data_IF_969179277564
#
_entry.id   IF_969179277564
#
_cell.length_a   1.000
_cell.length_b   1.000
_cell.length_c   1.000
_cell.angle_alpha   90.00
_cell.angle_beta   90.00
_cell.angle_gamma   90.00
#
_symmetry.space_group_name_H-M   'P 1'
#
loop_
_entity.id
_entity.type
_entity.pdbx_description
1 polymer ?
#
# COMPACT_ATOMS: atom_id res chain seq x y z
N UNK A 1 -13.82 -1.63 22.00
CA UNK A 1 -14.44 -0.79 20.78
C UNK A 1 -12.83 -0.08 19.68
N UNK A 2 -12.81 -0.45 18.68
CA UNK A 2 -12.38 0.40 17.96
C UNK A 2 -11.85 1.64 17.90
N UNK A 3 -11.03 2.73 18.11
CA UNK A 3 -11.04 3.67 18.35
C UNK A 3 -10.96 4.56 16.27
N UNK A 4 -11.71 4.78 15.77
CA UNK A 4 -11.54 5.09 13.95
C UNK A 4 -11.56 6.42 14.27
N UNK A 5 -10.59 6.75 12.89
CA UNK A 5 -10.32 8.13 12.81
C UNK A 5 -9.90 9.09 13.56
N UNK A 6 -9.13 8.64 14.51
CA UNK A 6 -8.35 9.21 15.35
C UNK A 6 -7.08 9.38 15.18
N UNK A 7 -6.16 10.14 15.32
CA UNK A 7 -4.45 10.20 14.72
C UNK A 7 -3.94 9.75 16.32
N UNK A 8 -3.27 8.59 16.58
CA UNK A 8 -2.65 7.99 17.92
C UNK A 8 -1.04 8.12 17.30
N UNK A 9 -0.04 8.32 18.55
CA UNK A 9 1.70 8.29 18.17
C UNK A 9 1.38 6.45 18.68
N UNK A 10 2.37 5.86 17.60
CA UNK A 10 2.25 4.64 18.01
C UNK A 10 3.91 4.23 18.32
N UNK A 11 4.79 5.08 17.84
CA UNK A 11 5.90 5.04 18.65
C UNK A 11 6.70 6.88 18.26
N UNK A 12 7.72 7.10 18.61
CA UNK A 12 7.80 8.55 18.82
C UNK A 12 8.10 9.20 17.45
N UNK A 13 7.56 9.36 17.03
CA UNK A 13 7.65 10.59 15.29
C UNK A 13 6.78 9.36 14.81
N UNK A 14 5.88 8.41 14.79
CA UNK A 14 5.76 7.71 13.75
C UNK A 14 3.66 7.62 14.35
N UNK A 15 2.75 7.79 13.89
CA UNK A 15 1.46 7.88 14.11
C UNK A 15 0.52 7.05 13.11
N UNK A 16 -0.80 6.57 13.66
CA UNK A 16 -1.27 5.61 13.48
C UNK A 16 -3.15 6.02 13.05
N UNK A 17 -3.75 6.46 11.82
CA UNK A 17 -5.06 6.53 12.00
C UNK A 17 -5.46 5.00 11.28
N UNK A 18 -6.79 4.54 11.82
CA UNK A 18 -7.37 3.18 11.99
C UNK A 18 -9.01 3.92 10.74
N UNK A 19 -8.76 3.78 9.50
CA UNK A 19 -9.55 4.00 8.73
C UNK A 19 -11.37 2.81 8.96
N UNK A 20 -11.86 3.16 8.59
CA UNK A 20 -14.07 3.21 8.80
C UNK A 20 -14.11 2.32 7.56
N UNK A 21 -14.14 1.01 7.13
CA UNK A 21 -14.76 0.52 6.15
C UNK A 21 -13.85 1.03 4.73
N UNK A 22 -12.79 1.36 4.85
CA UNK A 22 -12.15 2.02 3.25
C UNK A 22 -12.72 0.92 2.08
N UNK A 23 -12.24 1.38 0.81
CA UNK A 23 -12.49 0.05 -0.40
C UNK A 23 -11.12 0.33 -0.75
N UNK A 24 -10.64 -0.45 -1.92
CA UNK A 24 -9.25 -0.47 -2.59
C UNK A 24 -9.63 0.96 -3.43
N UNK A 25 -10.88 1.59 -3.85
CA UNK A 25 -11.19 2.83 -4.36
C UNK A 25 -11.03 4.35 -3.99
N UNK A 26 -10.72 3.99 -2.39
CA UNK A 26 -10.77 4.85 -1.65
C UNK A 26 -9.08 5.57 -1.69
N UNK A 27 -8.16 4.60 -2.58
CA UNK A 27 -6.65 4.81 -2.81
C UNK A 27 -6.71 6.15 -3.20
N UNK A 28 -7.48 6.67 -4.23
CA UNK A 28 -7.99 7.34 -4.92
C UNK A 28 -7.86 8.84 -4.43
N UNK A 29 -7.80 9.04 -2.79
CA UNK A 29 -8.40 10.29 -1.86
C UNK A 29 -7.02 10.06 -1.29
N UNK A 30 -6.28 9.14 -0.85
CA UNK A 30 -4.71 8.93 -0.36
C UNK A 30 -4.04 8.78 -0.75
N UNK A 31 -3.15 8.50 -2.09
CA UNK A 31 -2.49 8.63 -2.70
C UNK A 31 -1.85 10.05 -3.09
N UNK A 32 -1.05 10.49 -2.43
CA UNK A 32 -0.30 11.92 -2.81
C UNK A 32 0.52 11.86 -4.23
N UNK A 33 -0.01 12.86 -5.05
CA UNK A 33 0.77 12.67 -6.24
C UNK A 33 2.55 13.08 -6.28
N UNK A 34 2.34 13.93 -5.38
CA UNK A 34 3.82 14.38 -4.87
C UNK A 34 4.93 13.44 -4.46
N UNK A 35 4.17 12.50 -4.01
CA UNK A 35 5.50 11.48 -3.92
C UNK A 35 5.48 10.73 -5.34
N UNK A 36 6.97 9.78 -5.69
CA UNK A 36 7.25 9.36 -7.01
C UNK A 36 6.95 7.72 -6.70
N UNK A 37 7.15 7.21 -5.93
CA UNK A 37 7.00 5.79 -6.13
C UNK A 37 5.38 5.22 -5.37
N UNK A 38 4.72 3.97 -5.37
CA UNK A 38 4.11 3.22 -4.75
C UNK A 38 4.36 1.71 -4.64
N UNK A 39 5.23 1.08 -3.67
CA UNK A 39 6.13 0.13 -3.71
C UNK A 39 4.67 -0.84 -2.65
N UNK A 40 4.25 -1.97 -3.76
CA UNK A 40 3.29 -3.39 -3.01
C UNK A 40 4.16 -4.23 -2.59
N UNK A 41 3.95 -3.88 -1.22
CA UNK A 41 4.55 -4.81 -0.16
C UNK A 41 4.09 -6.21 -0.37
N UNK A 42 2.96 -6.72 -0.91
CA UNK A 42 2.53 -7.47 -0.63
C UNK A 42 1.29 -7.95 -1.34
N UNK A 43 1.46 -8.70 -2.34
CA UNK A 43 0.73 -8.81 -3.88
C UNK A 43 1.07 -10.19 -3.90
N UNK A 44 -0.53 -11.17 -3.91
CA UNK A 44 -0.84 -12.29 -4.24
C UNK A 44 -1.87 -12.62 -5.47
N UNK A 45 -1.78 -13.48 -6.36
CA UNK A 45 -2.05 -13.85 -7.45
C UNK A 45 -2.36 -15.62 -6.83
N UNK A 46 -3.25 -15.71 -6.26
CA UNK A 46 -4.06 -16.98 -5.62
C UNK A 46 -5.21 -17.42 -7.14
N UNK A 47 -4.67 -18.96 -7.61
CA UNK A 47 -5.43 -19.55 -8.54
C UNK A 47 -5.58 -20.74 -8.49
N UNK A 48 -6.30 -21.49 -8.86
CA UNK A 48 -6.31 -22.83 -8.70
C UNK A 48 -6.04 -23.58 -9.77
N UNK A 49 -6.13 -22.54 -11.12
CA UNK A 49 -5.56 -23.16 -12.13
C UNK A 49 -4.15 -22.80 -12.34
N UNK A 50 -3.77 -23.16 -13.19
CA UNK A 50 -2.38 -22.56 -13.83
C UNK A 50 -2.50 -21.63 -15.01
N UNK A 51 -2.42 -20.21 -14.79
CA UNK A 51 -2.56 -19.51 -15.56
C UNK A 51 -1.11 -19.15 -16.34
N UNK A 52 -1.63 -18.62 -17.59
CA UNK A 52 -0.81 -18.02 -18.49
C UNK A 52 0.04 -16.57 -17.80
N UNK A 53 1.74 -16.62 -17.70
CA UNK A 53 2.20 -15.75 -16.81
C UNK A 53 3.51 -15.09 -17.41
N UNK A 54 3.18 -13.74 -17.63
CA UNK A 54 5.12 -12.73 -18.49
C UNK A 54 5.81 -13.31 -17.64
N UNK A 55 7.08 -14.22 -17.62
CA UNK A 55 7.72 -14.28 -17.00
C UNK A 55 9.02 -13.74 -16.95
N UNK A 56 10.33 -12.87 -16.33
CA UNK A 56 11.44 -12.78 -16.70
C UNK A 56 11.92 -14.07 -15.87
N UNK A 57 13.58 -14.44 -16.56
CA UNK A 57 14.27 -14.45 -15.89
C UNK A 57 15.64 -14.07 -14.97
N UNK A 58 15.74 -13.59 -14.02
CA UNK A 58 16.76 -12.32 -13.35
C UNK A 58 16.40 -11.26 -13.84
N UNK A 59 15.13 -10.76 -14.27
CA UNK A 59 14.97 -9.49 -14.83
C UNK A 59 15.31 -9.46 -16.11
N UNK A 60 15.70 -10.83 -17.08
CA UNK A 60 15.15 -10.30 -18.47
C UNK A 60 14.28 -11.05 -18.88
N UNK A 61 13.36 -10.37 -19.80
CA UNK A 61 12.71 -11.23 -20.91
C UNK A 61 13.24 -12.32 -21.29
N UNK A 62 13.23 -13.51 -21.41
CA UNK A 62 13.45 -14.43 -21.72
C UNK A 62 12.42 -15.12 -22.76
N UNK A 63 12.88 -16.31 -23.90
CA UNK A 63 11.92 -16.27 -25.21
C UNK A 63 11.80 -18.15 -24.62
N UNK A 64 10.89 -18.67 -24.31
CA UNK A 64 9.54 -18.07 -24.40
C UNK A 64 9.45 -17.15 -22.78
N UNK A 65 8.51 -16.01 -23.33
CA UNK A 65 8.25 -15.44 -21.95
C UNK A 65 6.88 -15.55 -21.39
N UNK A 66 6.57 -16.42 -21.86
CA UNK A 66 5.17 -16.86 -21.30
C UNK A 66 5.62 -18.20 -20.55
N UNK A 67 4.98 -18.39 -19.19
CA UNK A 67 4.89 -19.79 -18.86
C UNK A 67 3.75 -19.88 -18.02
N UNK A 68 3.50 -21.05 -17.39
CA UNK A 68 2.68 -21.41 -16.64
C UNK A 68 2.74 -21.49 -14.89
N UNK A 69 2.08 -20.30 -14.65
CA UNK A 69 2.39 -20.22 -12.77
C UNK A 69 0.78 -20.10 -12.22
N UNK A 70 1.03 -20.55 -11.38
CA UNK A 70 -0.04 -20.37 -9.87
C UNK A 70 0.36 -20.57 -8.44
N UNK A 71 -0.40 -19.35 -7.85
CA UNK A 71 0.04 -18.52 -6.60
C UNK A 71 1.32 -17.77 -6.49
N UNK A 72 1.15 -16.95 -6.96
CA UNK A 72 2.49 -16.03 -7.40
C UNK A 72 2.27 -14.71 -5.94
N UNK A 73 3.34 -14.79 -5.35
CA UNK A 73 3.95 -13.47 -4.11
C UNK A 73 4.85 -12.89 -4.98
N UNK A 74 4.45 -12.19 -4.81
CA UNK A 74 5.21 -10.68 -5.19
C UNK A 74 5.68 -9.08 -4.26
N UNK A 75 6.39 -8.29 -4.73
CA UNK A 75 6.57 -7.49 -4.04
C UNK A 75 6.97 -6.81 -5.63
N UNK A 76 6.40 -5.06 -5.50
CA UNK A 76 6.40 -4.19 -6.69
C UNK A 76 6.50 -2.98 -6.42
N UNK A 77 7.41 -2.10 -7.16
CA UNK A 77 7.48 -0.60 -6.93
C UNK A 77 7.19 -0.54 -8.41
N UNK A 78 5.84 0.72 -8.18
CA UNK A 78 5.99 1.40 -9.40
C UNK A 78 5.25 3.12 -9.37
N UNK A 79 5.44 3.56 -10.44
CA UNK A 79 5.50 5.03 -10.77
C UNK A 79 4.48 5.05 -9.73
N UNK A 80 4.12 6.20 -9.20
CA UNK A 80 2.61 6.87 -8.66
C UNK A 80 1.36 6.70 -9.44
N UNK A 81 1.99 7.88 -10.82
CA UNK A 81 1.16 7.91 -11.98
C UNK A 81 0.42 6.55 -12.30
N UNK A 82 1.69 5.33 -12.44
CA UNK A 82 0.95 4.14 -12.77
C UNK A 82 -0.20 3.94 -12.32
N UNK A 83 0.17 3.60 -10.83
CA UNK A 83 -0.34 3.00 -9.79
C UNK A 83 -1.46 3.40 -9.91
N UNK A 84 -1.74 5.10 -9.99
CA UNK A 84 -3.22 5.24 -9.99
C UNK A 84 -4.08 4.85 -10.89
N UNK A 85 -3.64 3.74 -12.17
CA UNK A 85 -4.58 3.64 -13.39
C UNK A 85 -4.86 2.04 -12.73
N UNK A 86 -4.02 1.39 -11.78
CA UNK A 86 -4.00 0.23 -11.58
C UNK A 86 -5.14 0.26 -10.51
N UNK A 87 -6.11 0.99 -9.68
CA UNK A 87 -6.27 0.87 -8.55
C UNK A 87 -7.69 0.30 -9.07
N UNK A 88 -8.36 0.79 -10.01
CA UNK A 88 -10.06 0.02 -10.49
C UNK A 88 -9.84 -0.95 -10.89
N UNK A 89 -8.74 -1.63 -11.30
CA UNK A 89 -8.73 -3.02 -10.97
C UNK A 89 -8.32 -3.90 -9.81
N UNK A 90 -7.88 -3.15 -8.61
CA UNK A 90 -8.04 -3.96 -7.53
C UNK A 90 -9.11 -4.39 -6.97
N UNK A 91 -9.12 -5.77 -6.77
CA UNK A 91 -10.28 -6.24 -6.18
C UNK A 91 -10.04 -7.23 -5.02
N UNK A 92 -8.90 -7.27 -4.72
CA UNK A 92 -8.10 -8.10 -3.18
C UNK A 92 -6.90 -7.18 -2.42
N UNK A 93 -7.35 -7.81 -1.25
CA UNK A 93 -6.47 -6.76 0.07
C UNK A 93 -4.88 -6.12 -0.95
N UNK A 94 -4.77 -5.14 -0.65
CA UNK A 94 -3.42 -4.28 -0.96
C UNK A 94 -2.90 -3.66 0.51
N UNK A 95 -1.67 -3.83 0.40
CA UNK A 95 -0.56 -3.57 1.23
C UNK A 95 0.30 -2.44 0.28
N UNK A 96 0.29 -1.48 0.57
CA UNK A 96 1.51 -0.79 -0.08
C UNK A 96 2.31 0.71 1.17
N UNK A 97 3.36 1.15 0.84
CA UNK A 97 3.76 2.30 0.87
C UNK A 97 4.12 3.06 0.03
N UNK A 98 3.60 4.19 0.46
CA UNK A 98 4.10 5.54 -0.78
C UNK A 98 5.62 6.24 -0.21
N UNK A 99 6.56 6.49 -1.72
CA UNK A 99 8.03 6.80 -1.07
C UNK A 99 8.54 7.66 -2.31
N UNK A 100 9.17 8.57 -2.38
CA UNK A 100 10.38 8.85 -3.16
C UNK A 100 11.14 8.05 -3.58
N UNK A 101 12.21 7.22 -2.63
CA UNK A 101 13.55 6.25 -2.90
C UNK A 101 13.29 4.84 -3.18
N UNK A 102 13.42 4.58 -4.03
CA UNK A 102 13.49 3.27 -4.84
C UNK A 102 14.65 2.30 -3.39
N UNK A 103 13.67 1.71 -2.76
CA UNK A 103 13.73 0.55 -1.50
C UNK A 103 15.24 0.02 -2.25
N UNK A 104 16.41 0.44 -1.05
CA UNK A 104 17.71 -0.37 -1.10
C UNK A 104 17.21 -2.34 -0.94
N UNK A 105 18.51 -2.69 -2.04
CA UNK A 105 17.99 -4.29 -2.08
C UNK A 105 18.36 -4.88 -0.83
N UNK A 106 18.96 -4.75 0.37
CA UNK A 106 19.11 -5.10 1.94
C UNK A 106 18.14 -5.02 2.55
N UNK A 107 16.27 -4.22 2.11
CA UNK A 107 15.55 -4.36 3.00
C UNK A 107 14.56 -5.39 2.73
N UNK A 108 14.13 -5.37 3.46
CA UNK A 108 13.48 -6.67 3.73
C UNK A 108 12.45 -6.50 4.84
N UNK A 109 11.26 -5.48 4.26
CA UNK A 109 10.24 -5.23 5.02
C UNK A 109 9.36 -6.39 5.53
N UNK A 110 9.32 -7.31 4.93
CA UNK A 110 8.70 -8.58 5.60
C UNK A 110 9.11 -9.15 7.19
N UNK A 111 10.62 -9.06 6.90
CA UNK A 111 11.23 -9.80 8.02
C UNK A 111 10.97 -8.51 9.30
N UNK A 112 11.05 -7.31 9.11
CA UNK A 112 10.83 -6.11 10.12
C UNK A 112 10.09 -6.16 10.77
N UNK A 113 9.57 -6.01 12.25
CA UNK A 113 8.48 -5.46 12.96
C UNK A 113 8.76 -4.18 13.65
N UNK A 114 7.86 -3.96 14.38
CA UNK A 114 7.63 -2.57 15.41
C UNK A 114 8.42 -1.72 15.36
N UNK A 115 8.71 -0.77 15.84
CA UNK A 115 9.58 0.11 15.96
C UNK A 115 10.95 0.35 15.20
N UNK A 116 11.58 -0.47 14.59
CA UNK A 116 12.90 -0.56 13.93
C UNK A 116 12.07 -0.50 12.33
N UNK A 117 10.86 -1.30 12.14
CA UNK A 117 10.40 -1.08 10.48
C UNK A 117 9.85 0.02 10.15
N UNK A 118 9.88 0.81 10.99
CA UNK A 118 9.09 2.50 10.54
C UNK A 118 9.87 3.89 11.11
N UNK A 119 11.27 3.16 11.91
CA UNK A 119 12.34 3.68 12.07
C UNK A 119 13.76 3.60 10.99
N UNK A 120 13.32 2.88 9.84
CA UNK A 120 13.87 2.28 8.92
C UNK A 120 13.38 2.97 7.71
N UNK A 121 12.42 3.23 7.57
CA UNK A 121 11.31 3.89 6.53
C UNK A 121 11.33 4.97 6.77
N UNK A 122 11.25 5.62 7.88
CA UNK A 122 11.62 7.26 7.93
C UNK A 122 13.03 7.75 7.36
N UNK A 123 13.90 6.76 8.19
CA UNK A 123 15.49 7.25 7.93
C UNK A 123 16.07 7.27 6.22
N UNK A 124 15.81 5.99 5.94
CA UNK A 124 16.22 5.33 4.70
C UNK A 124 14.89 5.11 3.53
N UNK A 125 14.00 5.58 3.19
CA UNK A 125 12.84 5.25 2.76
C UNK A 125 12.47 6.62 2.25
N UNK A 126 12.15 7.37 3.13
CA UNK A 126 11.58 9.09 3.03
C UNK A 126 10.13 8.48 2.36
N UNK A 127 9.71 7.98 2.95
CA UNK A 127 8.21 7.15 3.16
C UNK A 127 7.30 8.12 4.03
N UNK A 128 5.79 8.24 2.47
CA UNK A 128 4.54 9.06 3.42
C UNK A 128 3.70 8.37 4.22
N UNK A 129 3.61 7.28 3.99
CA UNK A 129 2.78 6.33 5.05
C UNK A 129 2.71 4.78 4.51
N UNK A 130 2.29 3.97 4.96
CA UNK A 130 2.53 2.33 4.83
C UNK A 130 0.57 2.09 5.39
N UNK A 131 -0.28 1.88 4.04
CA UNK A 131 -1.20 1.55 4.34
C UNK A 131 -2.13 -0.36 3.76
N UNK A 132 -2.23 -0.62 5.06
CA UNK A 132 -3.22 -1.89 4.44
C UNK A 132 -4.95 -1.93 4.46
N UNK A 133 -5.26 -1.85 3.44
CA UNK A 133 -6.33 -2.37 2.51
C UNK A 133 -7.22 -3.34 2.48
N UNK A 134 -8.16 -4.02 3.26
CA UNK A 134 -8.44 -5.43 2.63
C UNK A 134 -9.45 -5.20 1.74
N UNK A 135 -9.40 -6.51 1.62
CA UNK A 135 -10.26 -7.07 0.22
C UNK A 135 -11.57 -7.44 0.15
N UNK A 136 -12.03 -7.28 1.45
CA UNK A 136 -12.84 -6.81 2.58
C UNK A 136 -13.18 -5.62 3.32
N UNK A 137 -14.52 -5.23 3.54
CA UNK A 137 -14.96 -4.47 4.07
C UNK A 137 -14.57 -4.48 5.55
N UNK A 138 -13.55 -3.65 5.74
CA UNK A 138 -13.31 -3.90 7.39
C UNK A 138 -12.24 -2.77 7.59
N UNK A 139 -11.63 -2.30 9.28
CA UNK A 139 -10.75 -1.83 9.46
C UNK A 139 -9.79 -1.36 8.75
N UNK A 140 -8.91 -0.72 8.13
CA UNK A 140 -7.84 -0.43 7.35
C UNK A 140 -6.71 0.69 8.15
N UNK A 141 -5.69 0.07 8.76
CA UNK A 141 -4.51 0.74 9.51
C UNK A 141 -4.22 2.08 8.51
N UNK A 142 -3.61 2.92 8.45
CA UNK A 142 -2.43 3.66 7.79
C UNK A 142 -1.76 4.23 8.51
N UNK A 143 -0.14 4.28 8.68
CA UNK A 143 0.68 4.37 9.40
C UNK A 143 1.54 5.53 8.80
N UNK A 144 1.80 6.64 9.66
CA UNK A 144 2.37 8.09 8.03
C UNK A 144 3.55 8.30 9.42
N UNK A 145 4.87 8.93 9.55
CA UNK A 145 5.99 10.09 9.94
C UNK A 145 4.77 11.40 10.45
N UNK A 146 3.78 11.67 9.15
CA UNK A 146 3.45 12.95 8.92
C UNK A 146 2.25 12.94 9.41
N UNK A 147 1.94 13.97 10.43
CA UNK A 147 0.53 14.09 11.24
C UNK A 147 -0.64 15.13 9.92
N UNK A 148 0.03 15.84 9.17
CA UNK A 148 -0.72 16.69 8.41
C UNK A 148 -1.59 15.64 7.44
N UNK A 149 -0.67 14.63 6.96
CA UNK A 149 -0.97 14.06 5.86
C UNK A 149 -2.52 13.07 6.24
N UNK A 150 -2.25 12.69 7.79
CA UNK A 150 -3.08 11.72 8.35
C UNK A 150 -4.20 12.47 8.30
N UNK A 151 -4.41 13.93 9.36
CA UNK A 151 -5.36 14.80 9.18
C UNK A 151 -6.04 15.16 7.69
N UNK A 152 -5.24 15.49 6.67
CA UNK A 152 -5.95 15.31 5.63
C UNK A 152 -6.55 14.06 4.87
N UNK A 153 -6.20 12.65 5.30
CA UNK A 153 -7.04 11.70 4.77
C UNK A 153 -8.07 11.63 5.31
N UNK A 154 -7.98 11.61 7.05
CA UNK A 154 -9.16 11.49 7.51
C UNK A 154 -10.81 12.52 7.12
N UNK A 155 -10.18 13.95 6.86
CA UNK A 155 -10.72 14.94 6.39
C UNK A 155 -11.74 14.49 4.81
N UNK A 156 -10.61 13.74 3.83
CA UNK A 156 -11.01 13.31 2.97
C UNK A 156 -11.79 11.78 2.92
N UNK A 157 -11.78 11.03 3.90
CA UNK A 157 -12.49 10.34 4.12
C UNK A 157 -13.98 10.21 4.81
N UNK A 158 -13.46 11.39 5.84
CA UNK A 158 -15.07 11.55 6.06
C UNK A 158 -16.15 12.41 5.42
N UNK A 159 -15.64 13.29 4.65
CA UNK A 159 -16.47 14.35 3.60
C UNK A 159 -17.36 13.30 2.72
N UNK A 160 -16.55 11.96 2.17
CA UNK A 160 -16.69 10.95 0.85
C UNK A 160 -17.94 10.33 1.33
N UNK A 161 -18.01 10.43 2.72
CA UNK A 161 -19.25 9.29 3.31
C UNK A 161 -20.42 10.07 3.81
N UNK A 162 -20.35 11.59 3.52
CA UNK A 162 -21.56 12.28 3.52
C UNK A 162 -22.25 12.26 2.14
N UNK A 163 -21.33 12.55 1.41
CA UNK A 163 -22.22 12.45 -0.16
C UNK A 163 -23.08 11.78 -0.53
N UNK A 164 -22.87 10.69 -0.09
CA UNK A 164 -24.23 9.63 -0.41
C UNK A 164 -24.71 8.84 0.34
N UNK A 165 -25.82 10.15 1.22
CA UNK A 165 -26.89 9.96 1.85
C UNK A 165 -27.43 11.25 1.36
N UNK A 166 -28.04 11.01 0.10
CA UNK A 166 -29.42 11.30 -0.80
C UNK A 166 -30.25 10.47 -1.43
#
# INVERSE_FOLDING_TARGET
MIETNVIKEIYKGHYQVILDFPTPSDLINIIDTSYKYVWSIEHHENSLEWQKYDYCLYGKKVTPNSVFARNIEMEYLVETSDFLQLIFDIRKTVKIIQTNIIPPYYINIKQLSGKGRYDLLKNKIDYLFELEIPGAVDYAPIISPHVDFLETVIKNFTSTTFSNIK
#
